data_IF_247449050699
#
_entry.id   IF_247449050699
#
_cell.length_a   1.000
_cell.length_b   1.000
_cell.length_c   1.000
_cell.angle_alpha   90.00
_cell.angle_beta   90.00
_cell.angle_gamma   90.00
#
_symmetry.space_group_name_H-M   'P 1'
#
loop_
_entity.id
_entity.type
_entity.pdbx_description
1 polymer ?
#
# COMPACT_ATOMS: atom_id res chain seq x y z
N UNK A 1 19.33 -27.54 -2.63
CA UNK A 1 18.05 -28.43 -3.17
C UNK A 1 18.40 -29.17 -3.91
N UNK A 2 18.25 -30.55 -4.21
CA UNK A 2 18.42 -32.06 -5.05
C UNK A 2 16.75 -32.00 -6.18
N UNK A 3 17.09 -31.77 -6.91
CA UNK A 3 15.86 -31.99 -8.41
C UNK A 3 15.17 -32.52 -8.41
N UNK A 4 15.43 -33.98 -7.80
CA UNK A 4 15.03 -35.47 -7.87
C UNK A 4 14.93 -35.46 -6.07
N UNK A 5 14.30 -34.77 -5.06
CA UNK A 5 13.61 -35.18 -3.91
C UNK A 5 12.18 -34.01 -3.52
N UNK A 6 11.34 -35.04 -3.01
CA UNK A 6 10.17 -34.17 -2.86
C UNK A 6 10.50 -33.40 -1.27
N UNK A 7 10.49 -32.23 -1.28
CA UNK A 7 10.81 -31.41 -0.03
C UNK A 7 9.60 -32.21 1.32
N UNK A 8 10.93 -32.30 2.25
CA UNK A 8 10.05 -32.50 3.21
C UNK A 8 9.45 -31.69 4.59
N UNK A 9 9.75 -30.31 4.11
CA UNK A 9 9.55 -29.12 4.76
C UNK A 9 9.26 -28.24 3.15
N UNK A 10 8.01 -26.79 3.43
CA UNK A 10 8.29 -25.80 3.10
C UNK A 10 8.39 -24.97 3.53
N UNK A 11 8.52 -23.74 3.26
CA UNK A 11 8.37 -22.57 3.94
C UNK A 11 7.94 -21.29 3.34
N UNK A 12 7.43 -20.54 3.63
CA UNK A 12 6.51 -19.33 2.67
C UNK A 12 5.71 -18.27 3.36
N UNK A 13 5.91 -17.18 3.24
CA UNK A 13 5.26 -15.91 3.34
C UNK A 13 4.35 -15.88 2.41
N UNK A 14 3.22 -14.99 2.85
CA UNK A 14 1.55 -14.66 2.53
C UNK A 14 1.77 -13.45 2.79
N UNK A 15 1.66 -12.60 2.01
CA UNK A 15 1.39 -10.51 2.54
C UNK A 15 -0.11 -9.99 1.31
N UNK A 16 -0.96 -10.04 2.18
CA UNK A 16 -2.18 -10.12 2.20
C UNK A 16 -2.96 -8.16 1.86
N UNK A 17 -2.79 -7.63 1.06
CA UNK A 17 -3.57 -6.01 1.32
C UNK A 17 -4.64 -5.65 0.66
N UNK A 18 -5.51 -5.13 1.28
CA UNK A 18 -6.89 -4.51 1.21
C UNK A 18 -6.86 -3.11 1.58
N UNK A 19 -8.12 -2.58 0.97
CA UNK A 19 -7.86 -1.02 1.83
C UNK A 19 -9.39 -1.13 2.59
N UNK A 20 -9.96 -2.02 2.84
CA UNK A 20 -10.80 -1.98 3.80
C UNK A 20 -10.70 -2.97 4.86
N UNK A 21 -10.82 -2.77 5.58
CA UNK A 21 -10.33 -4.27 6.75
C UNK A 21 -11.24 -4.98 6.90
N UNK A 22 -12.56 -5.09 6.78
CA UNK A 22 -13.21 -6.40 6.74
C UNK A 22 -13.22 -7.12 5.81
N UNK A 23 -12.83 -6.60 4.67
CA UNK A 23 -12.06 -7.50 3.73
C UNK A 23 -11.04 -8.22 3.81
N UNK A 24 -9.92 -7.54 4.20
CA UNK A 24 -9.01 -8.14 4.88
C UNK A 24 -8.77 -9.68 5.82
N UNK A 25 -9.36 -8.74 6.86
CA UNK A 25 -10.17 -9.81 7.83
C UNK A 25 -10.82 -11.02 6.99
N UNK A 26 -11.72 -10.84 6.30
CA UNK A 26 -12.38 -11.89 5.47
C UNK A 26 -11.43 -12.77 4.61
N UNK A 27 -10.39 -12.19 3.63
CA UNK A 27 -9.16 -12.84 3.28
C UNK A 27 -8.32 -13.65 4.04
N UNK A 28 -8.10 -13.39 5.03
CA UNK A 28 -6.95 -14.10 6.28
C UNK A 28 -8.25 -15.22 6.49
N UNK A 29 -9.24 -14.88 7.00
CA UNK A 29 -10.18 -16.38 7.25
C UNK A 29 -10.25 -17.17 6.01
N UNK A 30 -10.43 -16.88 4.59
CA UNK A 30 -10.44 -17.79 3.70
C UNK A 30 -9.51 -18.53 3.35
N UNK A 31 -8.09 -17.48 3.52
CA UNK A 31 -7.01 -18.39 3.33
C UNK A 31 -6.80 -19.64 4.52
N UNK A 32 -6.65 -19.19 5.74
CA UNK A 32 -6.52 -19.90 6.58
C UNK A 32 -7.41 -21.05 6.38
N UNK A 33 -8.51 -20.99 6.01
CA UNK A 33 -9.87 -22.22 5.66
C UNK A 33 -9.54 -23.08 4.46
N UNK A 34 -8.64 -22.62 3.42
CA UNK A 34 -8.00 -23.05 2.54
C UNK A 34 -7.22 -24.25 2.32
N UNK A 35 -5.67 -22.93 3.05
CA UNK A 35 -5.19 -24.47 4.05
C UNK A 35 -5.51 -25.33 4.85
N UNK A 36 -6.45 -25.01 5.55
CA UNK A 36 -6.68 -25.96 6.82
C UNK A 36 -7.62 -27.47 5.52
N UNK A 37 -8.26 -26.92 4.57
CA UNK A 37 -8.82 -27.87 3.63
C UNK A 37 -7.96 -28.59 3.12
N UNK A 38 -6.75 -27.78 2.22
CA UNK A 38 -5.66 -28.65 1.82
C UNK A 38 -4.85 -29.57 2.78
N UNK A 39 -4.38 -29.19 3.69
CA UNK A 39 -3.85 -30.18 4.58
C UNK A 39 -4.61 -31.41 5.35
N UNK A 40 -5.93 -31.23 5.19
CA UNK A 40 -6.50 -32.42 5.66
C UNK A 40 -6.78 -33.17 4.52
N UNK A 41 -6.97 -32.97 3.41
CA UNK A 41 -6.92 -33.45 2.18
C UNK A 41 -5.64 -34.59 1.88
N UNK A 42 -4.68 -34.02 2.31
CA UNK A 42 -3.42 -34.10 1.82
C UNK A 42 -2.47 -34.97 3.26
N UNK A 43 -3.34 -34.55 4.19
CA UNK A 43 -2.67 -35.76 5.28
C UNK A 43 -1.25 -34.89 5.62
N UNK A 44 -1.39 -33.80 5.31
CA UNK A 44 -0.02 -32.59 5.76
C UNK A 44 -0.26 -32.12 6.98
N UNK A 45 0.61 -31.51 7.31
CA UNK A 45 1.12 -30.52 8.70
C UNK A 45 1.28 -29.50 8.31
N UNK A 46 0.88 -28.34 9.43
CA UNK A 46 1.12 -26.91 9.05
C UNK A 46 1.31 -26.14 10.18
N UNK A 47 1.99 -25.27 10.17
CA UNK A 47 1.91 -24.09 11.51
C UNK A 47 1.73 -23.05 10.47
N UNK A 48 0.38 -22.35 10.98
CA UNK A 48 0.31 -21.01 10.61
C UNK A 48 0.21 -20.01 11.49
N UNK A 49 1.43 -18.91 11.51
CA UNK A 49 1.34 -18.07 11.85
C UNK A 49 1.12 -16.00 11.03
N UNK A 50 0.50 -15.33 11.86
CA UNK A 50 0.56 -14.11 11.72
C UNK A 50 1.25 -13.40 12.27
N UNK A 51 2.08 -12.71 11.56
CA UNK A 51 3.52 -12.73 12.03
C UNK A 51 3.37 -10.99 12.40
N UNK A 52 2.22 -9.85 11.02
CA UNK A 52 1.88 -8.83 11.13
C UNK A 52 0.77 -8.38 10.72
N UNK A 53 -0.26 -7.42 11.26
CA UNK A 53 -1.38 -6.86 10.91
C UNK A 53 -1.00 -5.86 11.14
N UNK A 54 -1.47 -4.56 9.77
CA UNK A 54 -2.01 -3.13 10.34
C UNK A 54 -3.03 -3.05 9.20
N UNK A 55 -4.11 -2.28 10.57
CA UNK A 55 -5.12 -1.65 9.20
C UNK A 55 -5.13 -0.95 8.42
N UNK A 56 -6.45 -0.69 7.43
CA UNK A 56 -6.06 -0.20 6.49
C UNK A 56 -6.08 1.83 7.16
N UNK A 57 -5.48 2.67 6.45
CA UNK A 57 -5.04 4.09 7.07
C UNK A 57 -6.31 4.69 6.45
N UNK A 58 -7.39 5.47 6.61
CA UNK A 58 -7.87 6.60 5.72
C UNK A 58 -7.21 7.87 5.67
N UNK A 59 -6.93 8.41 5.12
CA UNK A 59 -6.58 9.98 5.31
C UNK A 59 -7.22 11.06 5.37
N UNK A 60 -7.06 12.37 6.06
CA UNK A 60 -7.96 13.40 6.49
C UNK A 60 -8.78 13.89 5.33
N UNK A 61 -9.85 13.06 5.32
CA UNK A 61 -10.89 13.96 3.76
C UNK A 61 -10.57 15.80 3.60
N UNK A 62 -10.26 16.65 4.48
CA UNK A 62 -9.81 17.78 4.15
C UNK A 62 -8.66 17.61 3.21
N UNK A 63 -7.57 17.28 3.85
CA UNK A 63 -6.33 17.29 3.49
C UNK A 63 -6.13 16.64 1.86
N UNK A 64 -6.65 15.56 1.87
CA UNK A 64 -6.88 14.74 0.21
C UNK A 64 -7.77 15.35 -0.43
N UNK A 65 -8.59 16.45 -0.18
CA UNK A 65 -9.25 17.36 -0.74
C UNK A 65 -8.61 18.77 -1.27
N UNK A 66 -7.80 19.04 -0.40
CA UNK A 66 -6.88 20.26 -0.56
C UNK A 66 -5.42 19.91 -1.33
N UNK A 67 -5.41 18.79 -1.43
CA UNK A 67 -4.58 17.91 -2.45
C UNK A 67 -4.91 18.18 -3.77
N UNK A 68 -6.20 17.23 -4.04
CA UNK A 68 -6.91 17.22 -5.45
C UNK A 68 -7.02 18.38 -5.84
N UNK A 69 -7.72 19.62 -5.04
CA UNK A 69 -7.60 21.20 -5.69
C UNK A 69 -6.69 21.56 -6.37
N UNK A 70 -5.59 21.49 -5.52
CA UNK A 70 -4.23 22.25 -5.86
C UNK A 70 -4.10 21.39 -7.24
N UNK A 71 -4.14 20.30 -7.39
CA UNK A 71 -3.65 20.15 -8.72
C UNK A 71 -4.64 20.28 -9.73
N UNK A 72 -6.05 20.65 -9.70
CA UNK A 72 -6.78 21.11 -10.52
C UNK A 72 -6.46 22.55 -10.47
N UNK A 73 -6.45 23.33 -9.76
CA UNK A 73 -6.04 24.78 -10.17
C UNK A 73 -4.62 24.81 -11.15
N UNK A 74 -4.25 23.94 -10.59
CA UNK A 74 -2.35 24.11 -11.42
C UNK A 74 -2.89 23.28 -12.87
N UNK A 75 -3.75 22.59 -13.37
CA UNK A 75 -4.04 22.49 -14.52
C UNK A 75 -3.33 20.84 -14.65
N UNK A 76 -2.92 20.52 -13.53
CA UNK A 76 -2.71 19.05 -14.06
C UNK A 76 -3.62 17.76 -13.69
N UNK A 77 -3.24 16.78 -14.66
CA UNK A 77 -4.38 15.62 -14.79
C UNK A 77 -3.58 15.12 -13.21
N UNK A 78 -4.69 14.50 -12.77
CA UNK A 78 -4.73 13.65 -11.54
C UNK A 78 -5.97 12.53 -11.34
N UNK A 79 -5.35 11.87 -10.64
CA UNK A 79 -6.51 10.79 -9.84
C UNK A 79 -6.01 10.22 -8.61
N UNK A 80 -7.17 10.29 -7.91
CA UNK A 80 -6.79 9.70 -6.10
C UNK A 80 -6.88 8.02 -6.44
N UNK A 81 -5.77 7.68 -5.40
CA UNK A 81 -5.36 6.35 -5.62
C UNK A 81 -5.22 5.87 -3.99
N UNK A 82 -5.02 4.41 -4.09
CA UNK A 82 -4.61 3.07 -2.72
C UNK A 82 -3.52 3.30 -2.70
N UNK A 83 -2.38 3.72 -1.42
CA UNK A 83 -1.26 2.84 -1.79
C UNK A 83 -1.38 1.68 -0.77
N UNK A 84 -0.98 0.59 -1.91
CA UNK A 84 -0.53 -0.71 -0.83
C UNK A 84 0.56 -0.90 -0.05
N UNK A 85 1.15 0.18 -0.17
CA UNK A 85 2.79 0.65 0.99
C UNK A 85 2.28 0.89 1.98
N UNK A 86 3.50 0.72 3.58
CA UNK A 86 3.62 1.68 4.12
C UNK A 86 4.48 3.00 4.31
N UNK A 87 3.79 4.06 4.83
CA UNK A 87 4.60 5.30 4.87
C UNK A 87 4.49 5.89 6.38
N UNK A 88 5.63 6.55 6.66
CA UNK A 88 5.32 7.05 7.46
C UNK A 88 4.29 8.50 7.68
N UNK A 89 4.08 8.60 6.86
CA UNK A 89 2.62 9.44 6.85
C UNK A 89 1.19 8.72 7.58
N UNK A 90 0.96 7.15 7.81
CA UNK A 90 0.36 6.23 7.95
C UNK A 90 0.58 6.68 9.92
N UNK A 91 1.92 6.83 10.12
CA UNK A 91 2.41 7.16 11.55
C UNK A 91 1.58 8.32 11.80
N UNK A 92 1.86 9.21 11.14
CA UNK A 92 1.67 10.54 11.43
C UNK A 92 -0.01 11.06 11.71
N UNK A 93 -0.66 10.47 10.56
CA UNK A 93 -2.05 10.23 10.56
C UNK A 93 -2.89 10.17 12.07
N UNK A 94 -2.02 9.53 12.67
CA UNK A 94 -2.84 9.04 14.32
C UNK A 94 -2.80 10.21 15.30
N UNK A 95 -1.61 11.60 14.89
CA UNK A 95 -1.54 12.36 15.72
C UNK A 95 -1.44 14.10 15.04
N UNK A 96 -1.82 13.89 13.58
CA UNK A 96 -2.42 15.18 12.69
C UNK A 96 -2.78 14.71 11.52
N UNK A 97 -4.25 15.40 10.75
CA UNK A 97 -4.13 15.56 9.91
C UNK A 97 -3.21 15.03 8.58
N UNK A 98 -3.61 14.44 7.78
CA UNK A 98 -2.48 14.15 6.64
C UNK A 98 -2.89 13.82 5.52
N UNK A 99 -1.97 13.99 4.41
CA UNK A 99 -2.68 13.15 3.05
C UNK A 99 -1.23 13.27 2.21
N UNK A 100 -1.09 12.36 1.23
CA UNK A 100 -0.04 12.24 0.58
C UNK A 100 -0.18 12.77 -1.27
N UNK A 101 0.70 13.12 -1.41
CA UNK A 101 1.41 13.63 -3.26
C UNK A 101 2.03 12.75 -3.36
N UNK A 102 1.65 11.33 -4.75
CA UNK A 102 2.59 10.87 -5.58
C UNK A 102 2.81 11.25 -6.99
N UNK A 103 3.47 10.81 -7.16
CA UNK A 103 4.42 10.81 -8.88
C UNK A 103 4.62 10.05 -9.27
N UNK A 104 4.51 9.94 -10.85
CA UNK A 104 4.60 8.79 -11.52
C UNK A 104 6.09 8.70 -11.08
N UNK A 105 6.54 6.77 -11.11
CA UNK A 105 7.75 6.56 -11.20
C UNK A 105 8.00 6.00 -12.66
N UNK A 106 9.20 5.69 -13.37
CA UNK A 106 9.47 4.96 -14.87
C UNK A 106 9.08 3.63 -14.64
N UNK A 107 8.66 3.46 -15.46
CA UNK A 107 8.25 2.01 -16.08
C UNK A 107 7.10 1.81 -14.60
N UNK A 108 6.72 2.06 -13.82
CA UNK A 108 6.06 1.96 -11.81
C UNK A 108 6.87 1.20 -10.99
N UNK A 109 8.57 1.15 -11.82
CA UNK A 109 9.18 0.45 -10.91
C UNK A 109 9.52 1.35 -9.17
N UNK A 110 9.31 0.50 -8.27
CA UNK A 110 9.27 0.95 -7.27
C UNK A 110 10.26 -0.16 -6.10
N UNK A 111 11.30 0.61 -4.64
CA UNK A 111 11.94 -0.06 -4.30
C UNK A 111 13.25 -1.18 -4.90
N UNK A 112 13.66 -0.41 -5.64
CA UNK A 112 14.71 -0.91 -6.89
C UNK A 112 15.62 0.05 -6.77
N UNK A 113 16.63 -0.28 -7.45
CA UNK A 113 18.03 0.87 -7.57
C UNK A 113 17.93 1.01 -9.19
N UNK A 114 16.67 0.75 -9.65
CA UNK A 114 16.40 0.98 -11.16
C UNK A 114 15.51 2.55 -11.23
N UNK A 115 14.65 2.47 -9.62
CA UNK A 115 13.62 3.98 -9.74
C UNK A 115 14.16 5.07 -9.66
N UNK A 116 13.34 5.45 -10.38
CA UNK A 116 13.65 7.20 -11.45
C UNK A 116 11.71 7.71 -11.50
N UNK A 117 12.56 8.89 -11.81
CA UNK A 117 11.58 9.91 -12.39
C UNK A 117 11.34 10.99 -12.71
N UNK A 118 10.68 11.62 -14.14
CA UNK A 118 10.98 12.24 -14.60
C UNK A 118 10.65 13.62 -13.53
N UNK A 119 12.02 14.76 -14.11
CA UNK A 119 12.03 16.13 -13.74
C UNK A 119 10.67 16.42 -13.96
N UNK A 120 9.99 16.63 -14.91
CA UNK A 120 8.41 17.18 -14.88
C UNK A 120 7.17 16.66 -13.95
N UNK A 121 6.99 15.59 -13.44
CA UNK A 121 7.02 14.74 -12.42
C UNK A 121 7.07 15.50 -11.47
N UNK A 122 8.13 15.41 -11.21
CA UNK A 122 9.08 15.92 -9.94
C UNK A 122 8.53 17.77 -9.30
N UNK A 123 8.32 18.38 -10.90
CA UNK A 123 8.40 19.59 -10.61
C UNK A 123 6.69 19.81 -9.99
N UNK A 124 5.92 19.07 -10.73
CA UNK A 124 4.34 19.02 -10.54
C UNK A 124 3.67 18.31 -9.36
N UNK A 125 4.45 17.48 -8.52
CA UNK A 125 4.14 16.99 -7.89
C UNK A 125 4.55 17.82 -6.04
N UNK A 126 5.81 18.71 -6.59
CA UNK A 126 6.23 19.45 -5.55
C UNK A 126 5.56 21.03 -5.29
N UNK A 127 4.98 21.62 -6.60
CA UNK A 127 3.93 22.56 -7.10
C UNK A 127 2.02 22.19 -6.42
N UNK A 128 1.89 20.84 -6.33
CA UNK A 128 0.74 20.82 -5.91
C UNK A 128 0.83 20.65 -4.44
N UNK A 129 2.17 20.17 -3.96
CA UNK A 129 2.29 20.30 -2.84
C UNK A 129 2.40 21.47 -2.23
N UNK A 130 3.23 22.54 -2.41
CA UNK A 130 3.05 23.52 -2.07
C UNK A 130 1.67 24.51 -2.03
N UNK A 131 0.82 24.38 -3.04
CA UNK A 131 -0.10 24.76 -3.52
C UNK A 131 -1.31 24.47 -1.88
N UNK A 132 -0.73 23.11 -2.07
CA UNK A 132 -2.56 22.34 -0.78
C UNK A 132 -1.78 23.36 0.70
N UNK A 133 -0.29 23.08 1.04
CA UNK A 133 0.26 23.50 1.95
C UNK A 133 -0.11 24.79 2.14
N UNK A 134 -0.20 25.71 1.08
CA UNK A 134 -0.71 27.36 1.33
C UNK A 134 -2.37 27.03 1.83
N UNK A 135 -3.30 26.42 0.79
CA UNK A 135 -4.72 26.58 0.98
C UNK A 135 -4.63 26.02 2.39
N UNK A 136 -4.18 25.38 3.22
CA UNK A 136 -4.14 25.00 3.96
C UNK A 136 -3.65 25.90 5.43
N UNK A 137 -2.76 26.91 4.79
CA UNK A 137 -2.19 28.22 6.21
C UNK A 137 -2.76 29.29 5.67
N UNK A 138 -4.31 29.60 4.98
CA UNK A 138 -4.54 30.55 5.23
C UNK A 138 -6.53 30.22 5.49
#
# INVERSE_FOLDING_TARGET
NSRNVIPGEVFFTVDIRHPDDATLSAMNEELRAGCDAIIKSQGLTMAFEQIWYSPPVPFNPSCVASVRQAAVDLGYSHCDIVSGAGHDACYISRVAPTAMVFVPCKDGISHNELEDAKQEHLAAGCNVLFQAVLNQAM
#
